data_IF_679725989297
#
_entry.id   IF_679725989297
#
_cell.length_a   1.000
_cell.length_b   1.000
_cell.length_c   1.000
_cell.angle_alpha   90.00
_cell.angle_beta   90.00
_cell.angle_gamma   90.00
#
_symmetry.space_group_name_H-M   'P 1'
#
loop_
_entity.id
_entity.type
_entity.pdbx_description
1 polymer ?
#
# COMPACT_ATOMS: atom_id res chain seq x y z
N UNK A 1 -5.34 -28.82 6.31
CA UNK A 1 -5.88 -29.34 5.04
C UNK A 1 -6.42 -28.48 3.75
N UNK A 2 -5.40 -28.68 3.07
CA UNK A 2 -5.43 -27.58 1.49
C UNK A 2 -7.03 -27.25 0.79
N UNK A 3 -6.86 -26.61 -0.08
CA UNK A 3 -7.94 -26.74 -0.87
C UNK A 3 -7.30 -27.85 -1.69
N UNK A 4 -9.12 -28.67 -1.91
CA UNK A 4 -8.56 -30.07 -2.94
C UNK A 4 -8.47 -29.23 -4.46
N UNK A 5 -7.56 -29.85 -5.24
CA UNK A 5 -6.82 -29.60 -6.75
C UNK A 5 -8.01 -29.79 -7.45
N UNK A 6 -8.45 -31.05 -7.65
CA UNK A 6 -9.56 -31.21 -8.46
C UNK A 6 -10.59 -30.22 -8.40
N UNK A 7 -11.02 -29.74 -7.44
CA UNK A 7 -12.06 -28.92 -7.37
C UNK A 7 -11.47 -27.76 -7.81
N UNK A 8 -10.50 -27.27 -7.60
CA UNK A 8 -9.55 -26.11 -8.19
C UNK A 8 -9.54 -26.04 -9.59
N UNK A 9 -9.05 -27.04 -10.28
CA UNK A 9 -8.83 -27.34 -11.32
C UNK A 9 -10.41 -27.05 -12.40
N UNK A 10 -11.07 -27.54 -12.02
CA UNK A 10 -12.91 -27.49 -12.58
C UNK A 10 -12.99 -26.09 -12.08
N UNK A 11 -13.26 -25.35 -11.22
CA UNK A 11 -13.20 -23.67 -11.06
C UNK A 11 -12.55 -23.00 -12.41
N UNK A 12 -11.20 -23.58 -12.08
CA UNK A 12 -10.81 -23.21 -13.29
C UNK A 12 -10.89 -23.01 -14.77
N UNK A 13 -11.03 -24.50 -15.17
CA UNK A 13 -11.70 -24.54 -16.17
C UNK A 13 -12.92 -23.95 -16.50
N UNK A 14 -13.61 -23.73 -16.10
CA UNK A 14 -15.30 -22.80 -16.16
C UNK A 14 -15.17 -21.70 -16.14
N UNK A 15 -14.11 -20.90 -15.80
CA UNK A 15 -14.06 -19.34 -15.26
C UNK A 15 -13.29 -18.62 -15.49
N UNK A 16 -11.99 -19.55 -15.90
CA UNK A 16 -10.60 -18.53 -16.83
C UNK A 16 -11.05 -17.80 -17.21
N UNK A 17 -11.78 -17.56 -18.40
CA UNK A 17 -12.08 -16.28 -19.14
C UNK A 17 -13.09 -15.12 -18.67
N UNK A 18 -13.79 -15.60 -17.74
CA UNK A 18 -14.29 -14.77 -16.88
C UNK A 18 -13.80 -13.86 -16.25
N UNK A 19 -12.62 -14.39 -15.42
CA UNK A 19 -11.85 -14.21 -14.13
C UNK A 19 -11.18 -12.68 -15.42
N UNK A 20 -10.21 -13.46 -17.01
CA UNK A 20 -9.59 -12.40 -17.44
C UNK A 20 -10.33 -11.08 -18.17
N UNK A 21 -11.62 -11.43 -18.39
CA UNK A 21 -12.19 -10.56 -18.20
C UNK A 21 -12.49 -9.17 -17.31
N UNK A 22 -12.56 -9.79 -16.38
CA UNK A 22 -12.48 -9.05 -14.85
C UNK A 22 -11.31 -8.16 -14.76
N UNK A 23 -10.17 -9.41 -14.88
CA UNK A 23 -8.98 -8.63 -14.14
C UNK A 23 -8.21 -7.41 -15.61
N UNK A 24 -9.13 -7.48 -16.85
CA UNK A 24 -8.20 -6.34 -17.89
C UNK A 24 -8.84 -5.07 -17.91
N UNK A 25 -8.26 -4.66 -16.15
CA UNK A 25 -8.42 -2.95 -16.46
C UNK A 25 -7.27 -2.40 -15.76
N UNK A 26 -6.87 -1.25 -15.74
CA UNK A 26 -5.77 -0.34 -15.13
C UNK A 26 -6.57 -0.27 -13.33
N UNK A 27 -7.85 -0.06 -13.36
CA UNK A 27 -8.44 0.50 -12.19
C UNK A 27 -8.99 -0.19 -11.05
N UNK A 28 -7.95 -1.07 -9.82
CA UNK A 28 -8.41 -1.54 -9.06
C UNK A 28 -9.77 -1.94 -8.18
N UNK A 29 -10.56 -1.06 -8.35
CA UNK A 29 -11.61 -0.92 -7.90
C UNK A 29 -13.01 -1.37 -8.75
N UNK A 30 -12.43 -0.94 -9.90
CA UNK A 30 -13.52 -2.02 -11.52
C UNK A 30 -13.25 -3.42 -11.09
N UNK A 31 -11.60 -3.58 -11.00
CA UNK A 31 -11.52 -4.93 -11.26
C UNK A 31 -12.09 -5.73 -9.77
N UNK A 32 -12.24 -5.48 -8.85
CA UNK A 32 -12.41 -5.95 -7.29
C UNK A 32 -13.94 -5.93 -7.56
N UNK A 33 -14.97 -5.05 -8.16
CA UNK A 33 -16.25 -5.09 -8.37
C UNK A 33 -16.83 -6.32 -9.54
N UNK A 34 -15.65 -6.62 -10.65
CA UNK A 34 -16.64 -7.26 -11.44
C UNK A 34 -15.87 -8.91 -11.21
N UNK A 35 -14.88 -8.85 -10.11
CA UNK A 35 -14.44 -10.63 -9.65
C UNK A 35 -15.78 -10.88 -8.69
N UNK A 36 -16.24 -10.04 -7.77
CA UNK A 36 -17.53 -10.29 -7.29
C UNK A 36 -18.62 -11.33 -7.65
N UNK A 37 -18.97 -11.16 -8.72
CA UNK A 37 -20.15 -11.44 -9.06
C UNK A 37 -19.39 -13.06 -9.47
N UNK A 38 -18.62 -13.27 -10.02
CA UNK A 38 -17.52 -14.68 -10.39
C UNK A 38 -17.76 -15.47 -9.42
N UNK A 39 -16.98 -15.17 -8.16
CA UNK A 39 -17.10 -15.56 -6.77
C UNK A 39 -18.09 -15.90 -6.19
N UNK A 40 -19.56 -14.94 -6.24
CA UNK A 40 -20.46 -15.61 -5.48
C UNK A 40 -20.82 -16.68 -6.34
N UNK A 41 -21.03 -16.77 -7.60
CA UNK A 41 -21.40 -17.91 -9.03
C UNK A 41 -20.46 -19.32 -7.95
N UNK A 42 -19.30 -19.04 -8.02
CA UNK A 42 -18.33 -20.17 -7.51
C UNK A 42 -18.70 -20.72 -6.32
N UNK A 43 -19.26 -19.53 -5.55
CA UNK A 43 -19.59 -20.27 -3.91
C UNK A 43 -21.11 -20.52 -3.40
N UNK A 44 -22.08 -20.15 -4.82
CA UNK A 44 -23.38 -20.69 -5.10
C UNK A 44 -22.81 -22.67 -5.86
N UNK A 45 -22.01 -22.90 -6.54
CA UNK A 45 -21.98 -24.17 -7.20
C UNK A 45 -21.31 -25.20 -6.50
N UNK A 46 -20.25 -24.21 -5.73
CA UNK A 46 -19.20 -25.30 -4.26
C UNK A 46 -19.45 -24.96 -3.12
N UNK A 47 -20.80 -25.02 -2.87
CA UNK A 47 -21.51 -24.80 -1.32
C UNK A 47 -20.40 -25.32 0.23
N UNK A 48 -19.44 -26.00 -0.43
CA UNK A 48 -18.90 -26.78 0.66
C UNK A 48 -17.68 -25.80 1.24
N UNK A 49 -17.08 -25.65 0.22
CA UNK A 49 -16.50 -24.14 -0.08
C UNK A 49 -16.24 -23.03 1.40
N UNK A 50 -15.26 -23.28 2.03
CA UNK A 50 -15.51 -22.04 3.62
C UNK A 50 -14.87 -20.70 2.95
N UNK A 51 -14.99 -19.74 3.46
CA UNK A 51 -14.82 -18.34 3.21
C UNK A 51 -13.18 -18.03 2.61
N UNK A 52 -12.38 -19.10 3.32
CA UNK A 52 -10.56 -19.37 3.03
C UNK A 52 -10.55 -20.15 2.32
N UNK A 53 -11.66 -20.52 1.76
CA UNK A 53 -11.42 -21.67 0.81
C UNK A 53 -11.50 -20.84 -0.57
N UNK A 54 -12.42 -19.64 -0.88
CA UNK A 54 -12.98 -19.41 -1.48
C UNK A 54 -11.62 -17.96 -2.09
N UNK A 55 -10.89 -17.69 -0.64
CA UNK A 55 -10.23 -16.27 -0.85
C UNK A 55 -9.03 -16.93 -1.86
N UNK A 56 -8.83 -18.28 -1.15
CA UNK A 56 -7.70 -19.15 -1.95
C UNK A 56 -7.87 -19.45 -3.20
N UNK A 57 -8.71 -19.67 -3.64
CA UNK A 57 -9.70 -19.46 -4.97
C UNK A 57 -9.44 -18.17 -5.76
N UNK A 58 -9.93 -17.50 -5.73
CA UNK A 58 -9.56 -16.18 -5.89
C UNK A 58 -8.27 -15.73 -6.49
N UNK A 59 -7.29 -16.12 -5.04
CA UNK A 59 -6.00 -15.72 -5.14
C UNK A 59 -5.06 -16.38 -6.18
N UNK A 60 -5.60 -18.03 -5.79
CA UNK A 60 -4.48 -18.76 -6.98
C UNK A 60 -5.03 -18.21 -8.50
N UNK A 61 -6.61 -18.11 -9.04
CA UNK A 61 -7.33 -17.81 -10.25
C UNK A 61 -6.44 -16.43 -11.06
N UNK A 62 -6.42 -15.32 -10.13
CA UNK A 62 -5.59 -14.09 -10.16
C UNK A 62 -4.34 -14.08 -10.37
N UNK A 63 -3.46 -15.12 -9.72
CA UNK A 63 -2.43 -15.22 -9.78
C UNK A 63 -1.57 -15.95 -11.04
N UNK A 64 -2.68 -16.69 -11.01
CA UNK A 64 -2.50 -17.70 -12.94
C UNK A 64 -2.55 -16.68 -14.23
N UNK A 65 -3.65 -16.08 -13.99
CA UNK A 65 -4.05 -15.32 -14.95
C UNK A 65 -2.96 -14.00 -15.28
N UNK A 66 -2.20 -13.10 -14.00
CA UNK A 66 -1.36 -12.51 -14.27
C UNK A 66 -0.08 -13.03 -15.06
N UNK A 67 0.19 -14.04 -14.32
CA UNK A 67 1.25 -14.30 -14.57
C UNK A 67 1.50 -15.16 -15.70
N UNK A 68 0.03 -15.62 -16.53
CA UNK A 68 0.11 -16.22 -18.15
C UNK A 68 0.14 -15.18 -19.27
N UNK A 69 -0.75 -14.02 -18.43
CA UNK A 69 -0.29 -12.42 -19.08
C UNK A 69 1.35 -12.13 -19.06
N UNK A 70 2.02 -12.19 -18.09
CA UNK A 70 3.18 -11.73 -17.90
C UNK A 70 4.17 -12.59 -19.16
N UNK A 71 4.30 -14.24 -19.28
CA UNK A 71 5.04 -15.16 -19.99
C UNK A 71 4.57 -14.98 -21.17
N UNK A 72 3.44 -15.25 -21.44
CA UNK A 72 2.87 -15.45 -22.66
C UNK A 72 2.56 -14.04 -23.69
N UNK A 73 2.15 -13.30 -23.05
CA UNK A 73 1.62 -11.94 -23.89
C UNK A 73 2.71 -10.39 -23.62
N UNK A 74 3.85 -10.62 -22.52
CA UNK A 74 4.19 -9.75 -22.49
C UNK A 74 3.41 -8.72 -21.23
N UNK A 75 2.43 -9.20 -21.12
CA UNK A 75 1.09 -7.94 -20.48
C UNK A 75 1.18 -7.29 -19.19
N UNK A 76 1.29 -6.69 -18.65
CA UNK A 76 0.97 -6.73 -17.20
C UNK A 76 -0.30 -6.17 -17.05
N UNK A 77 -1.74 -6.57 -15.75
CA UNK A 77 -2.73 -6.11 -15.13
C UNK A 77 -3.40 -5.18 -15.73
N UNK A 78 -2.55 -3.75 -15.67
CA UNK A 78 -2.96 -2.74 -15.46
C UNK A 78 -2.44 -2.24 -17.26
N UNK A 79 -2.36 -2.79 -18.20
CA UNK A 79 -1.88 -3.29 -19.51
C UNK A 79 -0.35 -2.35 -19.70
N UNK A 80 0.70 -1.64 -18.77
CA UNK A 80 1.54 -1.54 -18.71
C UNK A 80 2.77 -2.13 -19.67
N UNK A 81 3.42 -1.91 -20.45
CA UNK A 81 4.47 -2.53 -20.40
C UNK A 81 5.90 -3.10 -19.65
N UNK A 82 5.92 -4.01 -20.23
CA UNK A 82 7.29 -4.52 -18.88
C UNK A 82 7.93 -3.83 -18.21
N UNK A 83 8.69 -2.88 -18.59
CA UNK A 83 9.52 -1.93 -18.31
C UNK A 83 8.94 -0.60 -17.96
N UNK A 84 7.60 -0.32 -18.19
CA UNK A 84 6.97 1.08 -17.82
C UNK A 84 6.27 1.33 -16.12
N UNK A 85 6.84 2.62 -15.87
CA UNK A 85 6.62 2.73 -14.87
C UNK A 85 5.13 3.49 -14.59
N UNK A 86 4.32 3.36 -13.54
CA UNK A 86 3.37 4.35 -13.21
C UNK A 86 3.32 5.46 -13.33
N UNK A 87 2.54 6.69 -13.80
CA UNK A 87 2.86 7.99 -13.75
C UNK A 87 2.89 8.50 -12.37
N UNK A 88 4.24 9.37 -12.38
CA UNK A 88 4.35 9.63 -10.69
C UNK A 88 4.16 11.28 -10.46
N UNK A 89 4.14 11.40 -9.97
CA UNK A 89 3.74 13.46 -9.78
C UNK A 89 4.27 13.74 -7.96
N UNK A 90 4.30 14.58 -7.39
CA UNK A 90 5.16 15.18 -6.37
C UNK A 90 4.67 16.63 -6.47
N UNK A 91 3.97 17.12 -5.23
CA UNK A 91 3.40 18.55 -4.99
C UNK A 91 4.40 19.39 -3.78
N UNK A 92 4.70 20.28 -3.58
CA UNK A 92 4.98 20.32 -1.98
C UNK A 92 4.34 21.99 -1.89
N UNK A 93 3.95 22.65 -0.36
CA UNK A 93 2.96 23.72 -0.11
C UNK A 93 1.67 22.97 -0.67
N UNK A 94 0.94 22.07 -0.28
CA UNK A 94 -0.32 21.97 -0.83
C UNK A 94 -1.15 22.64 0.61
N UNK A 95 -0.90 22.51 1.70
CA UNK A 95 -1.65 22.81 3.15
C UNK A 95 -1.16 24.39 3.40
N UNK A 96 -1.61 25.18 3.65
CA UNK A 96 -1.48 26.67 3.83
C UNK A 96 -1.08 26.74 5.47
N UNK A 97 -1.05 26.10 5.88
CA UNK A 97 -1.30 26.40 7.99
C UNK A 97 -0.12 25.35 8.33
N UNK A 98 0.56 24.56 7.87
CA UNK A 98 1.35 23.60 8.21
C UNK A 98 2.89 24.38 8.10
N UNK A 99 4.10 23.48 8.65
CA UNK A 99 5.43 23.65 8.53
C UNK A 99 5.95 23.42 7.24
N UNK A 100 5.21 22.48 6.79
CA UNK A 100 5.76 21.87 4.84
C UNK A 100 4.29 20.64 5.08
N UNK A 101 4.07 20.13 3.36
CA UNK A 101 3.75 19.36 3.25
C UNK A 101 3.77 18.56 1.40
N UNK A 102 3.95 17.51 2.09
CA UNK A 102 4.33 17.12 0.52
C UNK A 102 2.80 16.29 -0.10
N UNK A 103 2.59 16.05 -1.15
CA UNK A 103 2.10 14.66 -1.72
C UNK A 103 2.45 14.05 -2.59
N UNK A 104 2.82 12.66 -2.68
CA UNK A 104 3.31 11.91 -4.00
C UNK A 104 2.15 11.20 -4.22
N UNK A 105 2.17 11.33 -5.68
CA UNK A 105 1.03 10.17 -6.59
C UNK A 105 2.21 9.09 -7.25
N UNK A 106 1.57 7.86 -7.57
CA UNK A 106 2.14 7.16 -8.20
C UNK A 106 0.71 5.82 -8.44
N UNK A 107 0.14 6.32 -9.83
CA UNK A 107 -0.99 6.17 -10.20
C UNK A 107 -1.78 5.61 -9.17
N UNK A 108 -2.73 4.81 -8.70
CA UNK A 108 -3.77 4.99 -7.54
C UNK A 108 -3.10 4.88 -6.23
N UNK A 109 -2.16 5.12 -5.94
CA UNK A 109 -1.47 5.52 -4.25
C UNK A 109 -1.33 6.31 -4.48
N UNK A 110 -1.65 7.24 -3.68
CA UNK A 110 -1.35 8.27 -3.00
C UNK A 110 -0.92 9.13 -1.81
N UNK A 111 0.00 8.98 -1.57
CA UNK A 111 0.24 9.91 -0.09
C UNK A 111 0.17 11.05 0.41
N UNK A 112 -0.45 11.81 0.94
CA UNK A 112 -0.04 13.29 2.03
C UNK A 112 0.73 12.97 2.79
N UNK A 113 2.04 13.61 3.05
CA UNK A 113 3.11 14.11 4.20
C UNK A 113 2.85 15.51 4.70
N UNK A 114 2.73 15.60 5.78
CA UNK A 114 2.71 16.88 6.94
C UNK A 114 4.12 16.77 7.56
N UNK A 115 4.56 18.00 7.28
CA UNK A 115 6.26 18.19 8.66
C UNK A 115 5.85 19.38 9.52
N UNK A 116 6.11 18.70 10.64
CA UNK A 116 6.25 19.78 11.87
C UNK A 116 7.47 19.98 12.59
N UNK A 117 7.73 21.17 12.50
CA UNK A 117 9.24 21.35 13.39
C UNK A 117 8.67 22.03 14.63
N UNK A 118 9.86 21.75 15.69
CA UNK A 118 9.60 22.02 17.12
C UNK A 118 11.19 22.05 17.56
N UNK A 119 11.22 22.74 18.72
CA UNK A 119 12.27 22.89 19.27
C UNK A 119 13.22 21.85 19.98
N UNK A 120 14.15 21.91 20.34
CA UNK A 120 15.42 20.65 20.72
C UNK A 120 14.88 20.16 22.13
N UNK A 121 14.07 20.89 23.05
CA UNK A 121 12.78 19.81 23.55
C UNK A 121 11.55 19.21 23.25
N UNK A 122 10.93 19.04 21.94
CA UNK A 122 10.38 18.22 21.18
C UNK A 122 11.14 16.96 20.68
N UNK A 123 12.58 16.94 21.18
CA UNK A 123 12.88 15.83 20.49
C UNK A 123 12.45 14.85 21.26
N UNK A 124 12.56 13.47 20.31
CA UNK A 124 11.55 11.77 21.34
C UNK A 124 12.70 11.37 22.35
N UNK A 125 12.90 11.23 23.45
CA UNK A 125 13.13 10.30 24.27
C UNK A 125 13.07 8.89 24.04
N UNK A 126 14.30 8.16 23.73
CA UNK A 126 14.35 6.78 23.89
C UNK A 126 14.31 6.24 24.69
N UNK A 127 13.76 4.88 25.36
CA UNK A 127 14.06 4.63 26.64
C UNK A 127 13.81 2.55 26.20
N UNK A 128 14.87 2.53 25.82
CA UNK A 128 15.48 1.47 24.65
C UNK A 128 16.41 1.07 25.24
N UNK A 129 17.27 -0.55 24.67
CA UNK A 129 17.85 -0.83 24.80
C UNK A 129 19.27 -0.89 24.29
N UNK A 130 18.81 0.42 23.50
CA UNK A 130 20.23 1.05 22.16
C UNK A 130 20.72 2.22 22.69
N UNK A 131 21.82 2.61 22.12
CA UNK A 131 22.98 3.95 23.01
C UNK A 131 21.81 5.05 22.47
N UNK A 132 21.32 4.80 21.20
CA UNK A 132 20.47 6.37 21.27
C UNK A 132 19.35 6.59 21.56
N UNK A 133 19.59 7.61 23.09
CA UNK A 133 18.79 8.12 23.76
C UNK A 133 17.50 9.51 23.29
N UNK A 134 18.16 9.91 22.13
CA UNK A 134 17.28 10.83 21.53
C UNK A 134 17.01 11.35 20.33
N UNK A 135 15.70 11.39 19.58
CA UNK A 135 15.75 11.55 18.12
C UNK A 135 14.97 12.67 18.14
N UNK A 136 15.61 13.31 17.11
CA UNK A 136 15.08 14.42 16.19
C UNK A 136 14.37 14.50 15.40
N UNK A 137 14.26 13.41 14.54
CA UNK A 137 13.49 13.33 13.54
C UNK A 137 12.81 12.17 13.87
N UNK A 138 11.43 12.18 13.37
CA UNK A 138 10.05 11.20 14.09
C UNK A 138 9.10 11.25 12.52
N UNK A 139 8.91 9.81 12.50
CA UNK A 139 8.11 9.76 11.16
C UNK A 139 7.10 8.88 11.43
N UNK A 140 6.04 9.44 11.69
CA UNK A 140 4.74 8.06 11.74
C UNK A 140 4.07 7.96 10.07
N UNK A 141 3.78 6.46 9.98
CA UNK A 141 2.87 6.08 9.26
C UNK A 141 1.31 5.65 9.43
N UNK A 142 0.68 6.43 8.85
CA UNK A 142 -0.91 6.31 9.05
C UNK A 142 -1.67 5.24 7.94
N UNK A 143 -2.03 4.64 7.99
CA UNK A 143 -2.78 3.54 6.93
C UNK A 143 -4.38 3.22 7.14
N UNK A 144 -5.16 4.67 6.86
CA UNK A 144 -6.44 4.68 7.66
C UNK A 144 -6.94 3.39 6.60
N UNK A 145 -8.27 2.74 7.07
CA UNK A 145 -9.37 2.00 6.67
C UNK A 145 -9.74 2.55 5.27
N UNK A 146 -10.08 3.86 5.08
CA UNK A 146 -10.32 4.94 3.82
C UNK A 146 -9.61 4.23 2.66
N UNK A 147 -8.16 4.03 3.04
CA UNK A 147 -7.04 3.91 1.58
C UNK A 147 -7.26 3.00 1.06
N UNK A 148 -8.06 1.94 1.24
CA UNK A 148 -8.20 0.67 0.21
C UNK A 148 -9.94 0.44 0.45
N UNK A 149 -10.45 1.31 0.45
CA UNK A 149 -12.18 1.59 0.19
C UNK A 149 -12.83 0.69 1.63
N UNK A 150 -12.17 0.47 2.64
CA UNK A 150 -12.67 -0.16 3.98
C UNK A 150 -13.52 0.86 4.85
N UNK A 151 -14.87 0.69 5.35
CA UNK A 151 -15.62 1.40 6.08
C UNK A 151 -15.35 0.49 7.72
N UNK A 152 -14.66 0.85 8.68
CA UNK A 152 -14.01 0.64 9.84
C UNK A 152 -13.59 1.20 11.04
N UNK A 153 -14.15 1.03 12.03
CA UNK A 153 -13.10 2.26 13.21
C UNK A 153 -12.03 2.25 13.31
N UNK A 154 -11.54 3.01 12.97
CA UNK A 154 -9.91 3.61 13.60
C UNK A 154 -9.09 2.47 14.49
N UNK A 155 -8.38 2.73 14.55
CA UNK A 155 -7.56 1.75 15.58
C UNK A 155 -6.01 2.23 16.19
N UNK A 156 -5.75 1.67 16.81
CA UNK A 156 -4.40 2.51 17.42
C UNK A 156 -3.20 1.64 16.11
N UNK A 157 -1.93 2.16 15.89
CA UNK A 157 -1.04 2.05 15.18
C UNK A 157 -0.80 0.37 15.09
N UNK A 158 -0.74 -0.49 14.12
CA UNK A 158 -0.20 -1.86 14.37
C UNK A 158 1.48 -2.23 14.08
N UNK A 159 2.05 -3.12 13.91
CA UNK A 159 3.46 -3.23 13.91
C UNK A 159 3.68 -2.66 12.80
N UNK A 160 2.95 -3.52 11.69
CA UNK A 160 2.86 -2.53 10.13
C UNK A 160 3.15 -1.33 9.46
N UNK A 161 2.62 -0.27 10.68
CA UNK A 161 2.33 1.22 11.12
C UNK A 161 3.50 1.53 11.51
N UNK A 162 3.97 1.12 12.15
CA UNK A 162 5.54 0.86 13.05
C UNK A 162 6.72 0.76 12.11
N UNK A 163 6.37 -0.58 11.76
CA UNK A 163 7.56 -0.71 10.58
C UNK A 163 7.56 -0.08 9.46
N UNK A 164 6.45 0.58 8.63
CA UNK A 164 6.65 1.42 7.63
C UNK A 164 7.40 2.71 8.12
N UNK A 165 6.91 3.40 9.29
CA UNK A 165 7.18 4.62 9.71
C UNK A 165 8.52 4.65 9.65
N UNK A 166 9.09 3.61 10.50
CA UNK A 166 10.72 3.01 11.63
C UNK A 166 11.81 3.08 9.70
N UNK A 167 11.06 2.74 8.65
CA UNK A 167 11.86 2.03 7.07
C UNK A 167 11.82 3.67 6.63
N UNK A 168 10.62 4.47 6.54
CA UNK A 168 11.11 5.96 5.86
C UNK A 168 12.03 6.71 7.05
N UNK A 169 11.93 6.71 8.45
CA UNK A 169 13.28 7.30 9.06
C UNK A 169 14.52 6.78 8.82
N UNK A 170 14.99 5.52 8.27
CA UNK A 170 16.08 5.09 8.39
C UNK A 170 16.55 5.59 6.28
N UNK A 171 15.65 5.80 5.93
CA UNK A 171 15.73 6.80 4.23
C UNK A 171 16.01 7.64 4.40
N UNK A 172 15.41 8.79 5.65
CA UNK A 172 15.79 10.21 5.28
C UNK A 172 16.75 10.92 6.37
N UNK A 173 17.01 9.97 7.82
CA UNK A 173 17.74 10.42 8.23
C UNK A 173 19.55 11.16 7.67
N UNK A 174 19.92 9.87 7.03
CA UNK A 174 21.47 10.33 6.49
C UNK A 174 21.30 11.08 5.27
N UNK A 175 20.34 11.82 5.05
CA UNK A 175 20.11 12.86 4.41
C UNK A 175 19.13 14.30 4.87
N UNK A 176 19.35 14.16 5.86
CA UNK A 176 18.73 15.08 6.97
C UNK A 176 19.59 16.44 7.19
N UNK A 177 19.38 17.61 7.39
CA UNK A 177 20.42 18.89 7.27
C UNK A 177 20.85 18.47 9.09
N UNK A 178 22.33 19.03 9.28
CA UNK A 178 22.77 18.92 10.59
C UNK A 178 22.21 19.90 11.33
N UNK A 179 22.46 19.41 12.93
CA UNK A 179 21.57 20.39 13.98
C UNK A 179 21.91 21.82 13.88
N UNK A 180 23.12 22.18 13.31
CA UNK A 180 23.53 22.94 13.05
C UNK A 180 23.05 23.81 12.22
N UNK A 181 23.16 23.67 11.00
CA UNK A 181 22.05 24.20 10.05
C UNK A 181 20.96 23.99 10.13
N UNK A 182 20.52 23.28 10.34
CA UNK A 182 18.60 23.33 10.84
C UNK A 182 18.58 23.00 11.99
N UNK A 183 18.44 23.83 13.09
CA UNK A 183 18.36 23.65 14.39
C UNK A 183 16.66 22.75 15.38
N UNK A 184 16.42 22.35 14.13
CA UNK A 184 14.61 21.85 14.66
C UNK A 184 14.95 20.32 15.14
N UNK A 185 13.81 19.96 15.47
CA UNK A 185 13.02 18.68 15.65
C UNK A 185 12.28 18.48 14.64
N UNK A 186 11.94 17.41 13.90
CA UNK A 186 11.40 17.24 12.71
C UNK A 186 10.69 16.40 13.06
N UNK A 187 9.13 16.02 13.05
CA UNK A 187 8.07 15.46 12.85
C UNK A 187 7.36 15.27 11.65
N UNK A 188 7.66 14.61 10.67
CA UNK A 188 6.81 13.76 9.70
C UNK A 188 5.55 12.67 9.81
N UNK A 189 4.35 12.93 9.32
CA UNK A 189 3.25 12.21 9.36
C UNK A 189 2.75 12.53 8.29
N UNK A 190 2.90 10.88 7.44
CA UNK A 190 2.54 10.47 6.43
C UNK A 190 0.84 10.01 6.50
N UNK A 191 -0.17 10.46 5.75
CA UNK A 191 -1.35 9.49 5.65
C UNK A 191 -1.74 9.06 4.40
N UNK A 192 -2.05 7.90 4.37
CA UNK A 192 -2.02 7.07 2.79
C UNK A 192 -3.55 7.60 2.68
N UNK A 193 -3.99 8.46 1.54
CA UNK A 193 -4.87 8.49 0.74
C UNK A 193 -5.66 7.10 0.31
N UNK A 194 -4.96 7.18 -0.91
CA UNK A 194 -5.38 5.85 -1.54
C UNK A 194 -4.04 4.89 -1.91
N UNK A 195 -4.65 3.87 -1.98
CA UNK A 195 -3.34 2.67 -1.55
C UNK A 195 -3.43 1.60 -2.87
N UNK A 196 -2.89 1.33 -3.82
CA UNK A 196 -2.50 0.49 -4.71
C UNK A 196 -1.44 -0.08 -4.87
N UNK A 197 -1.15 -0.19 -3.57
CA UNK A 197 0.63 -1.16 -3.67
C UNK A 197 1.84 0.00 -3.02
N UNK A 198 2.67 -0.60 -2.22
CA UNK A 198 3.69 0.11 -2.02
C UNK A 198 4.07 1.76 -1.19
N UNK A 199 2.78 1.52 -0.36
CA UNK A 199 2.76 2.78 0.05
C UNK A 199 3.90 3.39 1.16
N UNK A 200 4.31 2.34 1.95
CA UNK A 200 5.45 2.61 2.93
C UNK A 200 6.57 3.69 1.66
N UNK A 201 6.55 3.02 0.29
CA UNK A 201 7.98 4.15 -0.36
C UNK A 201 7.00 5.18 -0.80
N UNK A 202 6.10 4.92 -0.70
CA UNK A 202 5.54 6.32 -1.42
C UNK A 202 5.24 7.60 0.03
N UNK A 203 5.20 7.01 0.85
CA UNK A 203 5.73 7.93 1.89
C UNK A 203 6.78 8.70 2.27
N UNK A 204 8.17 7.76 2.47
CA UNK A 204 9.45 8.00 1.82
C UNK A 204 9.75 8.87 0.69
N UNK A 205 8.94 8.98 -0.22
CA UNK A 205 8.78 10.04 -1.74
C UNK A 205 7.83 11.56 -1.24
N UNK A 206 6.99 11.15 -0.46
CA UNK A 206 6.35 12.34 0.18
C UNK A 206 6.80 13.20 0.99
N UNK A 207 7.93 12.82 2.15
CA UNK A 207 8.79 12.96 2.99
C UNK A 207 9.43 13.45 2.39
N UNK A 208 10.28 13.43 1.44
CA UNK A 208 11.33 13.87 0.56
C UNK A 208 11.53 15.27 0.60
#
# INVERSE_FOLDING_TARGET
VGLDMDVFHAIQNKYLDDFKAAMDTDDKNVRDAALLPIMDKIAEEYPDLTAADLDLVSYKMQKFVVRRWLLDEGKRVDGRGINEIRPLAAEVGILPRVHGSGMFTRGQTQVLTTCTLGGTKDNQLMDDLTDEQIKRYIHHYNFPPYSVGEARAPRSPGRREIGHGALAERALVPVLPSLEEFPYTIRCVSEVLSSNGSTSQASICGST
#
